data_IF_726583607575
#
_entry.id   IF_726583607575
#
_cell.length_a   1.000
_cell.length_b   1.000
_cell.length_c   1.000
_cell.angle_alpha   90.00
_cell.angle_beta   90.00
_cell.angle_gamma   90.00
#
_symmetry.space_group_name_H-M   'P 1'
#
loop_
_entity.id
_entity.type
_entity.pdbx_description
1 polymer ?
#
# COMPACT_ATOMS: atom_id res chain seq x y z
N UNK A 1 -25.30 41.04 33.34
CA UNK A 1 -26.53 40.50 33.03
C UNK A 1 -26.41 39.69 31.54
N UNK A 2 -26.08 40.56 30.36
CA UNK A 2 -25.43 39.61 29.43
C UNK A 2 -24.45 38.81 28.90
N UNK A 3 -23.85 38.93 29.48
CA UNK A 3 -22.37 37.50 29.55
C UNK A 3 -22.68 36.38 29.88
N UNK A 4 -23.54 36.03 30.95
CA UNK A 4 -24.30 35.29 31.93
C UNK A 4 -24.77 34.46 30.56
N UNK A 5 -25.67 35.42 30.03
CA UNK A 5 -26.66 34.54 28.46
C UNK A 5 -25.87 34.01 27.41
N UNK A 6 -24.80 34.94 27.48
CA UNK A 6 -23.73 34.16 26.00
C UNK A 6 -23.11 32.85 26.77
N UNK A 7 -22.73 32.64 28.07
CA UNK A 7 -22.13 31.51 28.73
C UNK A 7 -22.84 29.89 28.31
N UNK A 8 -24.03 30.77 28.53
CA UNK A 8 -25.26 29.69 28.69
C UNK A 8 -25.76 28.81 27.65
N UNK A 9 -25.47 29.92 26.25
CA UNK A 9 -25.74 29.77 24.68
C UNK A 9 -24.51 28.83 24.27
N UNK A 10 -23.36 28.90 25.04
CA UNK A 10 -22.06 28.22 24.59
C UNK A 10 -22.18 27.15 25.12
N UNK A 11 -22.58 26.86 26.39
CA UNK A 11 -22.90 25.53 27.42
C UNK A 11 -23.39 24.38 26.49
N UNK A 12 -24.58 24.98 25.58
CA UNK A 12 -25.73 24.60 25.45
C UNK A 12 -25.28 24.14 24.13
N UNK A 13 -24.95 24.95 23.39
CA UNK A 13 -24.09 24.75 21.82
C UNK A 13 -23.03 23.71 21.83
N UNK A 14 -22.15 23.52 23.25
CA UNK A 14 -20.79 22.93 23.08
C UNK A 14 -21.26 21.49 23.41
N UNK A 15 -22.25 21.09 23.92
CA UNK A 15 -23.80 19.88 24.34
C UNK A 15 -23.99 19.39 22.95
N UNK A 16 -25.04 20.48 22.58
CA UNK A 16 -25.25 19.91 21.19
C UNK A 16 -24.30 19.44 19.85
N UNK A 17 -23.38 19.69 19.63
CA UNK A 17 -22.40 20.07 18.61
C UNK A 17 -21.42 18.00 19.33
N UNK A 18 -21.54 18.12 20.92
CA UNK A 18 -20.82 17.12 21.11
C UNK A 18 -21.69 15.18 21.06
N UNK A 19 -23.19 15.79 21.57
CA UNK A 19 -24.18 15.28 20.84
C UNK A 19 -23.82 14.60 19.39
N UNK A 20 -23.92 15.85 18.70
CA UNK A 20 -24.05 15.50 16.78
C UNK A 20 -22.99 14.45 16.78
N UNK A 21 -22.01 14.91 17.20
CA UNK A 21 -20.54 14.22 17.44
C UNK A 21 -20.92 12.95 17.51
N UNK A 22 -21.24 12.41 18.67
CA UNK A 22 -21.59 11.21 18.84
C UNK A 22 -22.38 10.43 18.67
N UNK A 23 -23.73 10.87 18.07
CA UNK A 23 -24.41 10.27 16.87
C UNK A 23 -23.43 9.54 15.79
N UNK A 24 -22.33 10.06 15.09
CA UNK A 24 -21.82 9.79 14.25
C UNK A 24 -21.04 8.49 14.38
N UNK A 25 -20.37 8.28 15.74
CA UNK A 25 -19.69 7.21 15.87
C UNK A 25 -19.48 5.78 16.18
N UNK A 26 -20.88 5.63 16.21
CA UNK A 26 -21.62 4.28 16.03
C UNK A 26 -22.50 3.37 14.68
N UNK A 27 -21.60 2.71 14.41
CA UNK A 27 -21.98 1.74 13.03
C UNK A 27 -22.82 1.67 13.19
N UNK A 28 -23.52 1.58 11.51
CA UNK A 28 -24.26 0.76 10.75
C UNK A 28 -25.41 0.98 10.29
N UNK A 29 -25.74 1.42 9.11
CA UNK A 29 -27.54 1.83 8.20
C UNK A 29 -28.79 1.64 9.74
N UNK A 30 -29.23 2.39 9.32
CA UNK A 30 -31.12 2.59 9.18
C UNK A 30 -31.18 3.76 8.40
N UNK A 31 -31.43 4.13 7.41
CA UNK A 31 -32.77 5.43 6.85
C UNK A 31 -33.41 5.27 7.60
N UNK A 32 -34.09 6.58 8.39
CA UNK A 32 -35.13 7.12 8.86
C UNK A 32 -35.29 8.43 10.31
N UNK A 33 -33.92 9.54 9.87
CA UNK A 33 -34.66 10.02 10.12
C UNK A 33 -34.37 11.70 9.24
N UNK A 34 -34.84 11.59 7.95
CA UNK A 34 -34.47 12.08 6.95
C UNK A 34 -35.65 12.97 6.79
N UNK A 35 -36.93 12.41 6.84
CA UNK A 35 -38.31 12.95 6.86
C UNK A 35 -38.91 13.88 7.90
N UNK A 36 -38.06 13.70 8.57
CA UNK A 36 -39.27 14.66 10.04
C UNK A 36 -38.40 16.27 10.23
N UNK A 37 -37.10 16.52 9.36
CA UNK A 37 -36.83 17.45 9.21
C UNK A 37 -36.99 18.32 8.10
N UNK A 38 -37.62 17.93 6.76
CA UNK A 38 -38.37 18.76 5.88
C UNK A 38 -39.91 19.04 6.63
N UNK A 39 -40.90 18.75 6.93
CA UNK A 39 -41.86 18.87 7.63
C UNK A 39 -41.76 20.40 8.12
N UNK A 40 -40.92 20.25 8.77
CA UNK A 40 -40.65 21.25 10.28
C UNK A 40 -40.37 22.97 8.79
N UNK A 41 -39.95 22.75 7.84
CA UNK A 41 -39.32 23.92 6.63
C UNK A 41 -40.55 24.62 6.19
N UNK A 42 -41.71 23.54 5.42
CA UNK A 42 -42.99 23.59 5.19
C UNK A 42 -43.69 24.70 5.98
N UNK A 43 -44.17 24.42 7.46
CA UNK A 43 -45.01 25.00 8.38
C UNK A 43 -44.05 26.79 8.89
N UNK A 44 -42.98 26.87 8.44
CA UNK A 44 -42.41 27.63 8.60
C UNK A 44 -42.34 29.34 7.54
N UNK A 45 -42.84 28.67 6.66
CA UNK A 45 -42.77 29.26 5.33
C UNK A 45 -44.55 30.11 4.99
N UNK A 46 -45.56 29.21 5.68
CA UNK A 46 -46.65 29.36 5.54
C UNK A 46 -46.70 30.52 6.39
N UNK A 47 -46.15 30.90 7.50
CA UNK A 47 -46.24 31.92 8.76
C UNK A 47 -46.18 33.13 7.80
N UNK A 48 -45.37 33.95 6.96
CA UNK A 48 -44.71 35.19 6.90
C UNK A 48 -46.02 36.11 5.87
N UNK A 49 -46.87 35.46 4.76
CA UNK A 49 -47.70 36.06 3.92
C UNK A 49 -49.01 36.90 4.60
N UNK A 50 -49.22 37.31 6.02
CA UNK A 50 -50.03 37.87 6.49
C UNK A 50 -49.66 39.23 7.40
N UNK A 51 -49.21 40.12 6.45
CA UNK A 51 -49.15 41.27 7.50
C UNK A 51 -49.40 42.55 6.20
N UNK A 52 -50.75 43.02 5.85
CA UNK A 52 -50.85 44.21 5.26
C UNK A 52 -50.80 45.57 6.26
N UNK A 53 -50.98 46.40 6.60
CA UNK A 53 -51.70 47.61 6.50
C UNK A 53 -52.37 48.29 4.61
N UNK A 54 -54.00 48.17 4.52
CA UNK A 54 -54.46 49.22 4.12
C UNK A 54 -54.24 50.85 4.40
N UNK A 55 -54.33 51.86 3.11
CA UNK A 55 -55.40 52.75 3.36
C UNK A 55 -56.12 53.10 1.53
N UNK A 56 -56.92 54.04 1.81
CA UNK A 56 -57.76 54.63 0.27
C UNK A 56 -57.41 56.05 0.02
N UNK A 57 -57.98 56.19 -1.00
CA UNK A 57 -58.52 56.66 -1.58
C UNK A 57 -57.94 58.35 -1.75
N UNK A 58 -57.91 59.01 -3.43
CA UNK A 58 -58.01 59.99 -3.92
C UNK A 58 -57.31 61.35 -4.43
N UNK A 59 -57.38 61.11 -5.67
CA UNK A 59 -57.53 62.63 -7.11
C UNK A 59 -56.45 63.91 -6.73
N UNK A 60 -56.02 64.09 -7.72
CA UNK A 60 -55.49 65.77 -8.22
C UNK A 60 -54.09 65.67 -8.68
N UNK A 61 -53.43 65.98 -9.55
CA UNK A 61 -52.13 66.90 -9.76
C UNK A 61 -51.40 67.24 -9.38
N UNK A 62 -50.13 67.30 -10.07
CA UNK A 62 -49.22 67.98 -10.47
C UNK A 62 -48.50 68.88 -9.39
N UNK A 63 -47.30 68.79 -9.09
CA UNK A 63 -46.11 69.17 -9.29
C UNK A 63 -44.68 68.99 -8.23
N UNK A 64 -43.99 68.69 -8.60
CA UNK A 64 -42.31 69.00 -8.69
C UNK A 64 -41.65 68.41 -7.44
N UNK A 65 -40.32 68.30 -7.36
CA UNK A 65 -39.45 67.76 -6.35
C UNK A 65 -39.37 66.41 -5.70
N UNK A 66 -38.22 65.22 -6.25
CA UNK A 66 -37.02 65.26 -6.11
C UNK A 66 -37.01 64.35 -5.08
N UNK A 67 -36.10 62.99 -4.95
CA UNK A 67 -35.41 62.00 -4.68
C UNK A 67 -35.99 61.86 -3.59
N UNK A 68 -34.67 60.52 -2.94
CA UNK A 68 -35.09 59.90 -1.90
C UNK A 68 -36.06 58.33 -1.56
N UNK A 69 -36.68 58.19 -2.58
CA UNK A 69 -37.25 56.26 -2.40
C UNK A 69 -37.01 55.57 -3.73
N UNK A 70 -35.70 55.39 -3.86
CA UNK A 70 -35.31 54.07 -4.76
C UNK A 70 -34.13 53.60 -4.20
N UNK A 71 -33.36 53.73 -3.65
CA UNK A 71 -31.92 53.31 -2.69
C UNK A 71 -32.56 52.04 -1.67
N UNK A 72 -33.18 51.06 -1.48
CA UNK A 72 -33.13 49.79 -0.42
C UNK A 72 -33.66 48.73 -1.42
N UNK A 73 -34.16 48.28 -2.63
CA UNK A 73 -34.43 47.00 -3.06
C UNK A 73 -33.61 46.39 -4.52
N UNK A 74 -32.85 47.75 -5.16
CA UNK A 74 -31.42 46.93 -5.92
C UNK A 74 -30.23 46.41 -5.27
N UNK A 75 -29.56 47.13 -3.72
CA UNK A 75 -28.85 46.61 -3.60
C UNK A 75 -28.85 44.80 -2.88
N UNK A 76 -29.76 44.81 -2.41
CA UNK A 76 -29.66 43.74 -2.11
C UNK A 76 -29.75 42.01 -2.95
N UNK A 77 -29.98 42.58 -4.35
CA UNK A 77 -30.36 41.52 -5.00
C UNK A 77 -28.87 41.23 -5.94
N UNK A 78 -27.63 42.44 -5.66
CA UNK A 78 -26.48 42.02 -6.49
C UNK A 78 -25.62 41.52 -5.77
N UNK A 79 -25.47 42.00 -4.16
CA UNK A 79 -24.61 41.92 -2.99
C UNK A 79 -24.59 39.91 -2.98
N UNK A 80 -25.91 39.29 -3.42
CA UNK A 80 -26.22 37.70 -3.21
C UNK A 80 -25.37 36.96 -4.42
N UNK A 81 -25.76 37.60 -5.99
CA UNK A 81 -24.95 36.94 -6.74
C UNK A 81 -23.30 37.06 -6.69
N UNK A 82 -23.08 38.00 -6.22
CA UNK A 82 -21.30 38.25 -5.51
C UNK A 82 -20.53 37.51 -5.17
N UNK A 83 -21.16 37.46 -3.86
CA UNK A 83 -21.27 36.12 -3.09
C UNK A 83 -21.28 34.92 -3.44
N UNK A 84 -21.90 34.71 -4.64
CA UNK A 84 -22.34 33.07 -4.76
C UNK A 84 -21.27 32.67 -5.93
N UNK A 85 -20.70 33.69 -7.05
CA UNK A 85 -19.72 33.83 -7.96
C UNK A 85 -18.24 33.73 -6.80
N UNK A 86 -18.15 34.54 -5.90
CA UNK A 86 -16.80 34.84 -4.81
C UNK A 86 -16.71 33.02 -4.14
N UNK A 87 -17.60 32.32 -3.99
CA UNK A 87 -17.57 31.22 -3.43
C UNK A 87 -17.75 30.12 -4.44
N UNK A 88 -17.80 30.06 -5.65
CA UNK A 88 -17.89 29.11 -6.12
C UNK A 88 -16.44 28.91 -6.93
N UNK A 89 -15.53 30.64 -7.05
CA UNK A 89 -14.28 30.65 -7.26
C UNK A 89 -13.35 29.80 -6.38
N UNK A 90 -13.49 30.34 -5.49
CA UNK A 90 -12.66 29.51 -3.87
C UNK A 90 -13.11 28.33 -3.79
N UNK A 91 -14.16 27.41 -4.71
CA UNK A 91 -14.88 25.86 -4.46
C UNK A 91 -13.63 25.54 -5.45
N UNK A 92 -13.23 26.09 -6.92
CA UNK A 92 -13.17 25.68 -7.96
C UNK A 92 -11.14 25.92 -7.58
N UNK A 93 -10.41 27.24 -6.86
CA UNK A 93 -9.42 27.06 -6.97
C UNK A 93 -9.09 26.07 -5.79
N UNK A 94 -10.05 25.38 -4.83
CA UNK A 94 -9.99 24.39 -3.88
C UNK A 94 -9.98 22.78 -4.33
N UNK A 95 -10.65 22.61 -5.14
CA UNK A 95 -10.41 21.54 -6.23
C UNK A 95 -9.11 20.98 -6.95
N UNK A 96 -8.81 22.14 -7.79
CA UNK A 96 -7.50 22.50 -8.64
C UNK A 96 -6.39 22.27 -7.47
N UNK A 97 -6.41 22.64 -5.98
CA UNK A 97 -4.92 23.11 -5.58
C UNK A 97 -5.26 21.08 -4.47
N UNK A 98 -6.45 20.59 -4.97
CA UNK A 98 -6.49 19.13 -4.19
C UNK A 98 -6.04 18.04 -5.09
N UNK A 99 -6.43 18.50 -6.62
CA UNK A 99 -5.91 18.00 -7.56
C UNK A 99 -4.52 17.78 -8.07
N UNK A 100 -3.65 19.21 -7.47
CA UNK A 100 -1.87 19.27 -7.52
C UNK A 100 -1.67 18.78 -6.50
N UNK A 101 -2.21 18.56 -5.12
CA UNK A 101 -1.54 17.63 -4.26
C UNK A 101 -1.65 16.35 -4.46
N UNK A 102 -2.43 15.58 -5.14
CA UNK A 102 -2.91 14.28 -5.42
C UNK A 102 -1.92 13.86 -6.76
N UNK A 103 -1.83 15.12 -7.28
CA UNK A 103 -0.74 14.34 -8.36
C UNK A 103 0.73 14.58 -8.05
N UNK A 104 1.12 15.69 -7.15
CA UNK A 104 2.46 15.59 -6.95
C UNK A 104 2.63 14.59 -5.91
N UNK A 105 1.71 14.20 -5.26
CA UNK A 105 2.04 12.37 -4.46
C UNK A 105 1.97 11.88 -5.27
N UNK A 106 1.74 11.40 -6.15
CA UNK A 106 1.41 9.96 -7.26
C UNK A 106 2.96 10.76 -7.76
N UNK A 107 3.12 11.73 -8.39
CA UNK A 107 4.63 11.87 -9.02
C UNK A 107 6.01 11.50 -8.02
N UNK A 108 5.76 11.68 -6.65
CA UNK A 108 6.53 11.18 -5.65
C UNK A 108 6.67 9.63 -5.56
N UNK A 109 5.85 9.22 -5.46
CA UNK A 109 5.28 7.58 -5.76
C UNK A 109 6.18 6.82 -6.53
N UNK A 110 5.73 7.01 -7.27
CA UNK A 110 6.58 7.11 -8.73
C UNK A 110 7.92 7.13 -9.19
N UNK A 111 8.71 8.28 -8.32
CA UNK A 111 9.88 8.48 -8.42
C UNK A 111 10.36 7.32 -7.36
N UNK A 112 9.81 7.24 -5.81
CA UNK A 112 10.48 6.60 -5.23
C UNK A 112 10.05 4.84 -5.47
N UNK A 113 9.09 4.43 -6.25
CA UNK A 113 8.91 3.56 -6.92
C UNK A 113 10.11 3.21 -8.08
N UNK A 114 10.42 4.03 -8.49
CA UNK A 114 11.64 3.72 -9.82
C UNK A 114 12.68 3.52 -9.21
N UNK A 115 13.28 3.84 -8.28
CA UNK A 115 14.40 4.12 -7.12
C UNK A 115 14.74 2.63 -7.06
N UNK A 116 13.24 2.34 -6.26
CA UNK A 116 13.51 1.01 -5.85
C UNK A 116 13.33 -0.28 -6.95
N UNK A 117 12.70 0.12 -7.95
CA UNK A 117 13.08 -0.93 -9.35
C UNK A 117 14.21 -0.70 -9.86
N UNK A 118 14.83 0.12 -9.77
CA UNK A 118 16.06 0.54 -10.89
C UNK A 118 17.03 -0.38 -9.57
N UNK A 119 17.17 -0.59 -7.95
CA UNK A 119 18.02 -1.15 -7.62
C UNK A 119 17.61 -2.55 -7.64
N UNK A 120 16.42 -2.89 -7.71
CA UNK A 120 15.98 -4.36 -7.77
C UNK A 120 16.97 -5.08 -9.31
N UNK A 121 16.67 -4.18 -10.14
CA UNK A 121 17.69 -4.13 -11.33
C UNK A 121 18.80 -4.63 -11.39
N UNK A 122 19.57 -3.37 -10.39
CA UNK A 122 21.63 -3.40 -10.50
C UNK A 122 21.11 -4.72 -9.73
N UNK A 123 20.41 -5.07 -8.88
CA UNK A 123 20.70 -6.25 -7.31
C UNK A 123 19.81 -7.14 -7.37
N UNK A 124 19.58 -8.18 -8.40
CA UNK A 124 18.28 -9.01 -8.71
C UNK A 124 18.14 -9.79 -7.27
N UNK A 125 18.13 -9.37 -5.92
CA UNK A 125 17.52 -10.24 -4.54
C UNK A 125 15.95 -9.66 -4.22
N UNK A 126 15.27 -10.99 -3.65
CA UNK A 126 14.39 -11.06 -3.53
C UNK A 126 13.62 -9.99 -2.33
N UNK A 127 14.57 -9.25 -1.56
CA UNK A 127 14.47 -8.21 -0.73
C UNK A 127 14.10 -7.11 -1.69
N UNK A 128 15.06 -6.64 -2.10
CA UNK A 128 15.01 -5.46 -3.63
C UNK A 128 14.02 -5.55 -4.39
N UNK A 129 13.49 -6.87 -4.80
CA UNK A 129 12.30 -6.95 -5.50
C UNK A 129 10.71 -6.97 -4.70
N UNK A 130 10.99 -7.51 -3.64
CA UNK A 130 9.76 -6.52 -2.77
C UNK A 130 9.17 -5.29 -2.00
N UNK A 131 10.85 -4.89 -1.94
CA UNK A 131 11.02 -3.18 -1.84
C UNK A 131 10.27 -2.70 -3.13
N UNK A 132 10.26 -3.32 -4.28
CA UNK A 132 10.04 -2.52 -5.59
C UNK A 132 8.28 -2.99 -5.66
N UNK A 133 8.00 -4.16 -5.43
CA UNK A 133 6.47 -4.45 -5.52
C UNK A 133 5.74 -3.81 -5.05
N UNK A 134 5.92 -3.60 -3.33
CA UNK A 134 5.25 -2.57 -2.85
C UNK A 134 5.33 -1.23 -2.45
N UNK A 135 6.08 -0.97 -3.61
CA UNK A 135 6.06 0.89 -3.65
C UNK A 135 5.64 0.81 -4.75
N UNK A 136 5.52 -0.01 -6.22
CA UNK A 136 4.74 0.05 -7.13
C UNK A 136 3.20 -0.27 -6.48
N UNK A 137 2.77 -0.80 -5.65
CA UNK A 137 1.52 -1.17 -5.35
C UNK A 137 0.89 -0.29 -4.78
N UNK A 138 2.15 1.07 -4.27
CA UNK A 138 1.28 2.06 -3.59
C UNK A 138 0.84 3.03 -4.48
N UNK A 139 1.27 3.16 -5.99
CA UNK A 139 1.04 4.18 -6.80
C UNK A 139 -0.71 4.21 -7.02
N UNK A 140 -0.94 5.54 -6.96
CA UNK A 140 -2.35 5.34 -7.00
C UNK A 140 -2.64 5.30 -8.68
N UNK A 141 -3.59 4.50 -9.49
CA UNK A 141 -3.73 4.20 -10.34
C UNK A 141 -2.69 3.22 -11.40
N UNK A 142 -1.79 2.68 -10.68
CA UNK A 142 -0.71 2.03 -10.89
C UNK A 142 0.36 2.60 -11.94
N UNK A 143 1.41 1.77 -12.51
CA UNK A 143 2.18 2.13 -13.41
C UNK A 143 2.47 0.58 -14.30
N UNK A 144 2.08 0.34 -15.08
CA UNK A 144 2.19 -0.72 -16.43
C UNK A 144 3.45 -1.40 -16.50
N UNK A 145 4.21 0.10 -16.75
CA UNK A 145 5.85 -0.06 -17.38
C UNK A 145 7.02 -0.50 -16.20
N UNK A 146 6.37 -0.08 -14.85
CA UNK A 146 7.26 -0.29 -13.07
C UNK A 146 6.95 -1.77 -13.36
N UNK A 147 5.58 -2.03 -13.31
CA UNK A 147 5.32 -3.90 -13.26
C UNK A 147 5.36 -4.54 -14.63
N UNK A 148 6.00 -4.46 -15.44
CA UNK A 148 6.50 -5.13 -16.67
C UNK A 148 7.96 -4.88 -16.62
N UNK A 149 8.89 -4.28 -16.07
CA UNK A 149 10.43 -4.09 -15.55
C UNK A 149 10.52 -4.94 -14.73
N UNK A 150 9.52 -4.97 -13.05
CA UNK A 150 9.53 -5.71 -12.49
C UNK A 150 9.52 -7.26 -12.76
N UNK A 151 8.54 -7.97 -13.54
CA UNK A 151 8.56 -9.42 -13.65
C UNK A 151 9.85 -9.51 -14.47
N UNK A 152 10.61 -8.86 -15.43
CA UNK A 152 11.74 -9.31 -15.62
C UNK A 152 12.96 -9.24 -14.51
N UNK A 153 12.63 -8.84 -13.60
CA UNK A 153 13.52 -8.61 -12.26
C UNK A 153 13.36 -10.35 -11.71
N UNK A 154 12.18 -10.43 -11.58
CA UNK A 154 11.23 -11.48 -11.32
C UNK A 154 12.05 -12.87 -11.64
N UNK A 155 12.04 -12.88 -13.06
CA UNK A 155 12.70 -13.82 -13.78
C UNK A 155 13.92 -13.80 -13.70
N UNK A 156 14.78 -12.81 -13.77
CA UNK A 156 16.40 -12.85 -13.37
C UNK A 156 16.69 -13.58 -12.16
N UNK A 157 15.52 -13.14 -11.19
CA UNK A 157 15.95 -13.77 -9.58
C UNK A 157 16.07 -15.11 -9.96
N UNK A 158 14.85 -16.06 -10.19
CA UNK A 158 14.68 -17.04 -10.77
C UNK A 158 15.71 -17.77 -11.51
N UNK A 159 16.15 -17.33 -12.27
CA UNK A 159 16.84 -18.16 -13.01
C UNK A 159 18.12 -17.80 -12.66
N UNK A 160 18.85 -17.07 -11.44
CA UNK A 160 19.76 -16.72 -10.49
C UNK A 160 19.89 -18.23 -9.69
N UNK A 161 18.65 -18.11 -9.36
CA UNK A 161 18.63 -19.58 -8.20
C UNK A 161 18.80 -20.48 -8.91
N UNK A 162 18.33 -21.22 -9.71
CA UNK A 162 18.13 -22.25 -10.58
C UNK A 162 19.33 -22.74 -11.01
N UNK A 163 20.14 -21.48 -11.46
CA UNK A 163 21.95 -21.53 -12.11
C UNK A 163 22.40 -22.29 -10.75
N UNK A 164 22.23 -21.52 -9.52
CA UNK A 164 22.95 -21.71 -7.82
C UNK A 164 22.81 -23.56 -7.35
N UNK A 165 21.59 -23.18 -7.44
CA UNK A 165 20.51 -24.94 -7.70
C UNK A 165 21.41 -25.75 -8.05
N UNK A 166 21.69 -25.74 -9.49
CA UNK A 166 22.09 -26.20 -10.65
C UNK A 166 23.70 -26.32 -9.92
N UNK A 167 24.78 -25.39 -10.27
CA UNK A 167 25.96 -25.17 -9.53
C UNK A 167 25.95 -26.30 -8.24
N UNK A 168 25.26 -26.23 -7.59
CA UNK A 168 25.52 -26.76 -5.94
C UNK A 168 25.44 -28.13 -5.96
N UNK A 169 24.08 -28.63 -7.00
CA UNK A 169 23.59 -30.07 -7.33
C UNK A 169 25.22 -30.75 -8.36
N UNK A 170 26.28 -29.76 -9.19
CA UNK A 170 27.09 -30.40 -9.93
C UNK A 170 28.00 -30.27 -8.94
N UNK A 171 28.87 -29.43 -7.97
CA UNK A 171 29.81 -29.18 -7.05
C UNK A 171 29.49 -30.85 -6.16
N UNK A 172 27.90 -30.88 -5.73
CA UNK A 172 27.63 -32.17 -4.93
C UNK A 172 28.14 -33.24 -5.50
N UNK A 173 27.79 -33.59 -7.12
CA UNK A 173 27.60 -34.92 -7.60
C UNK A 173 28.93 -34.67 -7.82
N UNK A 174 30.01 -33.87 -8.07
CA UNK A 174 31.27 -34.61 -8.39
C UNK A 174 32.17 -34.70 -6.93
N UNK A 175 31.77 -33.94 -5.63
CA UNK A 175 32.21 -34.39 -4.90
C UNK A 175 32.06 -35.82 -4.26
N UNK A 176 30.93 -36.39 -4.75
CA UNK A 176 30.66 -37.84 -4.74
C UNK A 176 31.08 -38.72 -5.59
N UNK A 177 31.46 -38.37 -6.66
CA UNK A 177 31.97 -38.69 -7.59
C UNK A 177 33.98 -38.96 -6.87
N UNK A 178 34.50 -38.11 -6.81
CA UNK A 178 35.75 -38.08 -6.13
C UNK A 178 35.88 -38.66 -5.05
N UNK A 179 34.78 -39.35 -4.04
CA UNK A 179 34.55 -39.96 -2.59
C UNK A 179 34.69 -41.29 -3.68
N UNK A 180 33.95 -41.46 -4.67
CA UNK A 180 33.48 -42.82 -5.13
C UNK A 180 34.95 -43.70 -5.91
N UNK A 181 35.42 -42.74 -6.49
CA UNK A 181 36.89 -42.63 -6.76
C UNK A 181 38.46 -43.13 -6.45
N UNK A 182 37.71 -42.80 -4.82
CA UNK A 182 39.23 -43.29 -4.07
C UNK A 182 39.91 -44.09 -3.88
N UNK A 183 41.10 -44.59 -4.07
CA UNK A 183 41.66 -45.56 -3.93
C UNK A 183 41.74 -46.42 -2.89
N UNK A 184 41.66 -47.33 -2.50
CA UNK A 184 41.19 -48.31 -1.39
C UNK A 184 42.03 -49.56 -1.57
N UNK A 185 42.63 -49.66 -0.53
CA UNK A 185 43.47 -51.21 -0.69
C UNK A 185 42.72 -52.23 0.30
N UNK A 186 42.77 -53.83 -0.70
CA UNK A 186 41.44 -54.89 0.06
C UNK A 186 42.68 -56.08 0.17
N UNK A 187 42.46 -56.95 0.94
CA UNK A 187 43.37 -58.55 0.82
C UNK A 187 42.19 -59.22 -0.05
N UNK A 188 42.28 -59.93 -0.84
CA UNK A 188 40.55 -60.76 -1.34
C UNK A 188 41.20 -61.68 -0.67
N UNK A 189 41.85 -62.45 -0.42
CA UNK A 189 42.20 -64.03 -0.05
C UNK A 189 42.15 -63.96 1.50
N UNK A 190 42.20 -62.42 1.75
CA UNK A 190 42.15 -62.28 3.64
C UNK A 190 41.31 -61.04 4.32
N UNK A 191 40.01 -61.26 4.86
CA UNK A 191 39.27 -60.83 5.43
C UNK A 191 37.68 -59.91 4.68
N UNK A 192 37.03 -58.89 4.77
CA UNK A 192 35.99 -58.67 4.13
C UNK A 192 36.25 -57.25 4.21
N UNK A 193 37.70 -56.54 4.71
CA UNK A 193 37.60 -55.33 4.39
C UNK A 193 38.46 -54.36 3.69
N UNK A 194 37.58 -53.05 3.50
CA UNK A 194 38.96 -51.88 2.97
C UNK A 194 39.88 -51.09 3.64
N UNK A 195 40.55 -50.58 3.60
CA UNK A 195 42.13 -49.84 4.05
C UNK A 195 42.34 -48.35 3.27
N UNK A 196 41.70 -47.45 4.19
CA UNK A 196 42.61 -46.27 3.10
C UNK A 196 44.34 -46.35 3.02
N UNK A 197 44.69 -46.73 4.07
CA UNK A 197 46.10 -46.70 3.49
C UNK A 197 47.19 -47.98 3.51
N UNK A 198 47.90 -48.70 2.55
CA UNK A 198 48.42 -49.98 2.23
C UNK A 198 49.48 -50.13 3.41
N UNK A 199 49.54 -49.59 4.38
CA UNK A 199 50.55 -49.67 5.19
C UNK A 199 49.65 -50.50 6.99
N UNK A 200 48.02 -50.23 6.52
CA UNK A 200 47.25 -50.60 7.81
C UNK A 200 47.91 -51.67 8.59
N UNK A 201 47.25 -51.51 9.75
CA UNK A 201 47.87 -53.05 10.64
C UNK A 201 47.31 -54.31 10.67
N UNK A 202 45.91 -53.73 10.23
CA UNK A 202 45.08 -55.19 9.28
C UNK A 202 45.79 -56.07 8.30
N UNK A 203 46.70 -54.93 7.10
CA UNK A 203 46.92 -55.78 6.18
C UNK A 203 48.62 -56.31 6.72
N UNK A 204 48.93 -56.59 8.22
CA UNK A 204 50.71 -57.14 8.06
C UNK A 204 50.27 -58.51 8.25
N UNK A 205 49.47 -59.23 7.90
CA UNK A 205 48.83 -60.87 7.93
C UNK A 205 48.44 -61.26 6.09
N UNK A 206 48.16 -60.52 5.46
CA UNK A 206 47.47 -61.07 4.11
C UNK A 206 48.85 -61.05 3.11
N UNK A 207 48.17 -62.33 2.72
CA UNK A 207 49.57 -62.63 1.39
C UNK A 207 49.30 -61.77 0.15
N UNK A 208 48.45 -61.29 0.13
CA UNK A 208 48.18 -60.14 -1.19
C UNK A 208 47.17 -58.81 -1.10
N UNK A 209 47.38 -58.18 -1.33
CA UNK A 209 46.89 -56.47 -1.47
C UNK A 209 46.90 -56.16 -2.92
N UNK A 210 45.53 -55.59 -2.84
CA UNK A 210 44.93 -55.19 -4.16
C UNK A 210 44.39 -53.74 -4.06
N UNK A 211 45.03 -52.79 -5.06
CA UNK A 211 44.25 -51.32 -5.01
C UNK A 211 42.56 -51.18 -6.07
N UNK A 212 41.74 -50.59 -5.36
CA UNK A 212 40.53 -50.94 -6.93
C UNK A 212 39.72 -49.18 -5.94
N UNK A 213 38.98 -49.00 -6.70
CA UNK A 213 38.17 -47.62 -6.26
C UNK A 213 37.42 -47.95 -5.00
N UNK A 214 37.02 -47.11 -4.32
CA UNK A 214 36.02 -47.22 -3.12
C UNK A 214 35.00 -48.21 -3.09
N UNK A 215 34.09 -47.18 -4.31
CA UNK A 215 32.79 -47.54 -5.02
C UNK A 215 32.93 -49.32 -5.60
N UNK A 216 34.16 -49.97 -6.09
CA UNK A 216 33.90 -51.17 -6.76
C UNK A 216 34.67 -52.30 -5.59
N UNK A 217 34.70 -51.30 -3.97
CA UNK A 217 35.10 -51.77 -3.14
C UNK A 217 34.06 -52.65 -2.03
N UNK A 218 32.93 -51.12 -2.45
CA UNK A 218 31.29 -51.29 -1.29
C UNK A 218 30.83 -52.12 -2.34
N UNK A 219 30.95 -52.40 -3.64
CA UNK A 219 30.36 -53.28 -4.46
C UNK A 219 30.29 -54.43 -4.40
N UNK A 220 31.55 -55.05 -4.00
CA UNK A 220 31.87 -56.44 -3.73
C UNK A 220 31.66 -56.53 -2.39
N UNK A 221 31.17 -55.44 -1.06
CA UNK A 221 30.92 -56.07 0.11
C UNK A 221 32.16 -55.88 0.80
N UNK A 222 32.98 -55.63 0.75
CA UNK A 222 34.05 -54.89 1.54
C UNK A 222 33.41 -53.90 2.57
N UNK A 223 33.82 -53.61 3.89
CA UNK A 223 33.90 -52.75 4.91
C UNK A 223 34.96 -51.93 5.84
N UNK A 224 34.89 -50.72 5.73
CA UNK A 224 35.86 -50.01 6.36
C UNK A 224 36.87 -50.77 7.42
N UNK A 225 37.57 -50.92 6.84
CA UNK A 225 38.74 -51.16 8.75
C UNK A 225 38.70 -49.85 9.47
N UNK A 226 38.54 -50.43 11.40
CA UNK A 226 38.39 -49.44 12.06
C UNK A 226 39.45 -49.36 13.01
N UNK A 227 40.81 -50.44 12.14
CA UNK A 227 41.76 -50.34 13.13
C UNK A 227 42.84 -49.45 11.85
N UNK A 228 43.39 -48.29 12.46
CA UNK A 228 43.77 -47.02 11.47
C UNK A 228 45.58 -47.67 12.13
#
# INVERSE_FOLDING_TARGET
>A
MGNFFVLIGFIGFCWGISGLIKSFHKKKTRKRPLLILGAAFIVMAIGFANVQPSNSASSSEVKIQSEKKVETKKEKQGNNRKAQEEKQKQEDERKAQEERQKQEEINQKTIDATNKLAQAEASPTNENYQAALTAIQAIPNGNQDLSNRLVVVDSTIKANEAAEQQRQQQAAAQAQQQNNEQVVYIAPDHGTKYHLNPNCSGLNNANSVVSMPLSEALAKGYTLCKRG
#
